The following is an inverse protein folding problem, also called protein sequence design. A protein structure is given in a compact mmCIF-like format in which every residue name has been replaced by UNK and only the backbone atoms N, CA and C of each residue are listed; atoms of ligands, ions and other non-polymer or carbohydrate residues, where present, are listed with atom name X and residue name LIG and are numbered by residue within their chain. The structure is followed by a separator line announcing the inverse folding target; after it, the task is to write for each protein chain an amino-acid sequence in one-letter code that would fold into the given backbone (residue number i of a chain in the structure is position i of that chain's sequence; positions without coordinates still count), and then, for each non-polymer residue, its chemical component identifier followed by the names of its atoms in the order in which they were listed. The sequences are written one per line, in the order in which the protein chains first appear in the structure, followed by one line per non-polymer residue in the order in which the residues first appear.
data_IF_567905755567
#
_entry.id   IF_567905755567
#
_cell.length_a   1.000
_cell.length_b   1.000
_cell.length_c   1.000
_cell.angle_alpha   90.00
_cell.angle_beta   90.00
_cell.angle_gamma   90.00
#
_symmetry.space_group_name_H-M   'P 1'
#
loop_
_entity.id
_entity.type
_entity.pdbx_description
1 polymer ?
#
# COMPACT_ATOMS: atom_id res chain seq x y z
N UNK A 1 -12.70 0.01 -30.42
CA UNK A 1 -13.83 -0.18 -29.00
C UNK A 1 -13.92 1.28 -28.14
N UNK A 2 -14.96 1.25 -27.55
CA UNK A 2 -15.86 2.38 -27.07
C UNK A 2 -15.38 2.36 -25.29
N UNK A 3 -14.69 1.50 -24.59
CA UNK A 3 -14.15 1.04 -23.50
C UNK A 3 -13.08 1.68 -23.10
N UNK A 4 -12.77 2.11 -22.09
CA UNK A 4 -11.36 2.11 -21.23
C UNK A 4 -10.50 1.18 -21.22
N UNK A 5 -9.73 0.54 -22.08
CA UNK A 5 -8.42 -0.96 -21.86
C UNK A 5 -9.56 -2.12 -21.70
N UNK A 6 -10.62 -1.85 -23.36
CA UNK A 6 -11.15 -2.98 -23.41
C UNK A 6 -10.47 -3.36 -25.19
N UNK A 7 -9.50 -3.07 -25.46
CA UNK A 7 -8.95 -3.83 -26.31
C UNK A 7 -8.41 -5.24 -26.89
N UNK A 8 -8.48 -5.71 -27.63
CA UNK A 8 -7.69 -6.95 -27.65
C UNK A 8 -6.32 -7.24 -27.23
N UNK A 9 -5.87 -8.09 -26.62
CA UNK A 9 -4.53 -8.62 -25.86
C UNK A 9 -3.89 -9.32 -26.91
N UNK A 10 -2.70 -8.45 -27.24
CA UNK A 10 -1.83 -9.80 -28.43
C UNK A 10 -0.83 -10.31 -27.28
N UNK A 11 -0.03 -9.67 -26.12
CA UNK A 11 0.71 -10.94 -25.28
C UNK A 11 0.46 -10.10 -24.31
N UNK A 12 0.59 -11.45 -22.99
CA UNK A 12 1.19 -11.35 -21.54
C UNK A 12 2.09 -11.73 -21.08
N UNK A 13 2.94 -11.32 -20.43
CA UNK A 13 3.78 -11.75 -18.56
C UNK A 13 3.31 -11.53 -17.71
N UNK A 14 3.54 -12.25 -16.57
CA UNK A 14 3.00 -11.71 -15.20
C UNK A 14 4.52 -11.50 -14.38
N UNK A 15 4.12 -10.86 -12.99
CA UNK A 15 5.00 -10.69 -11.98
C UNK A 15 4.48 -11.64 -11.10
N UNK A 16 5.03 -12.01 -10.34
CA UNK A 16 5.01 -12.30 -8.75
C UNK A 16 4.77 -10.89 -7.84
N UNK A 17 3.94 -10.76 -6.86
CA UNK A 17 3.71 -10.02 -5.86
C UNK A 17 4.23 -10.80 -4.84
N UNK A 18 5.12 -10.24 -3.91
CA UNK A 18 6.13 -10.59 -3.11
C UNK A 18 5.24 -9.96 -1.32
N UNK A 19 5.69 -11.16 -0.34
CA UNK A 19 4.87 -10.20 0.98
C UNK A 19 5.65 -8.85 1.25
N UNK A 20 7.04 -8.89 0.77
CA UNK A 20 7.42 -7.81 1.09
C UNK A 20 6.97 -6.53 0.37
N UNK A 21 6.48 -6.63 -0.98
CA UNK A 21 6.70 -5.81 -2.13
C UNK A 21 5.99 -4.82 -1.79
N UNK A 22 5.88 -3.73 -2.13
CA UNK A 22 5.85 -2.19 -2.26
C UNK A 22 5.55 -1.86 -3.53
N UNK A 23 4.94 -0.47 -3.54
CA UNK A 23 4.55 0.17 -5.08
C UNK A 23 6.34 0.40 -5.60
N UNK A 24 6.98 1.10 -4.72
CA UNK A 24 8.29 1.05 -5.01
C UNK A 24 9.17 -0.27 -5.64
N UNK A 25 9.10 -1.10 -5.11
CA UNK A 25 9.96 -2.65 -5.73
C UNK A 25 9.38 -3.30 -6.55
N UNK A 26 7.54 -3.11 -6.77
CA UNK A 26 6.88 -3.62 -7.79
C UNK A 26 7.05 -3.08 -9.19
N UNK A 27 6.24 -2.25 -8.74
CA UNK A 27 6.53 -0.74 -10.35
C UNK A 27 7.64 -0.73 -11.57
N UNK A 28 9.37 -0.61 -10.33
CA UNK A 28 10.26 -1.17 -11.32
C UNK A 28 10.39 -2.15 -12.35
N UNK A 29 10.19 -3.32 -11.64
CA UNK A 29 10.19 -4.91 -12.12
C UNK A 29 8.89 -4.50 -13.31
N UNK A 30 7.69 -4.27 -13.09
CA UNK A 30 6.34 -3.95 -13.56
C UNK A 30 7.00 -3.65 -15.27
N UNK A 31 7.69 -1.76 -14.85
CA UNK A 31 8.58 -1.34 -15.97
C UNK A 31 8.98 -1.86 -17.05
N UNK A 32 10.24 -2.71 -16.20
CA UNK A 32 10.63 -3.63 -17.08
C UNK A 32 10.67 -4.83 -17.82
N UNK A 33 9.47 -5.72 -17.37
CA UNK A 33 8.94 -6.35 -17.97
C UNK A 33 8.26 -5.79 -18.95
N UNK A 34 7.10 -4.81 -18.99
CA UNK A 34 6.58 -4.08 -19.77
C UNK A 34 7.02 -3.84 -20.97
N UNK A 35 8.43 -3.19 -21.29
CA UNK A 35 9.31 -2.70 -21.96
C UNK A 35 9.63 -3.77 -22.94
N UNK A 36 10.69 -4.81 -21.93
CA UNK A 36 11.26 -5.80 -23.08
C UNK A 36 9.57 -6.29 -23.46
N UNK A 37 8.53 -7.08 -22.88
CA UNK A 37 7.07 -7.49 -23.85
C UNK A 37 6.70 -7.00 -24.75
N UNK A 38 6.95 -5.26 -24.81
CA UNK A 38 6.29 -4.84 -25.84
C UNK A 38 6.97 -4.44 -27.05
N UNK A 39 8.40 -4.61 -27.18
CA UNK A 39 9.96 -5.03 -28.02
C UNK A 39 9.24 -6.05 -28.76
N UNK A 40 9.35 -7.02 -27.58
CA UNK A 40 9.07 -8.61 -28.40
C UNK A 40 7.55 -8.40 -29.13
N UNK A 41 6.94 -8.39 -28.79
CA UNK A 41 5.51 -7.91 -29.14
C UNK A 41 5.47 -7.22 -30.54
N UNK A 42 5.95 -6.33 -30.60
CA UNK A 42 6.29 -5.59 -32.19
C UNK A 42 6.50 -6.21 -33.20
N UNK A 43 8.26 -6.64 -32.51
CA UNK A 43 8.87 -7.74 -33.58
C UNK A 43 8.27 -8.82 -34.07
N UNK A 44 6.85 -9.98 -33.15
CA UNK A 44 7.09 -11.09 -33.66
C UNK A 44 5.48 -10.57 -34.04
N UNK A 45 4.65 -9.54 -33.72
CA UNK A 45 3.49 -9.13 -34.28
C UNK A 45 2.51 -10.21 -34.25
N UNK A 46 2.25 -10.95 -33.02
CA UNK A 46 1.71 -12.03 -32.80
C UNK A 46 0.15 -11.69 -32.75
N UNK A 47 -1.19 -12.63 -33.55
CA UNK A 47 -2.45 -12.27 -33.17
C UNK A 47 -3.04 -11.67 -32.19
N UNK A 48 -3.78 -10.50 -31.83
CA UNK A 48 -4.31 -10.50 -30.24
C UNK A 48 -5.85 -11.08 -30.44
N UNK A 49 -6.22 -11.46 -28.92
CA UNK A 49 -6.96 -12.31 -28.86
C UNK A 49 -8.48 -11.18 -27.82
N UNK A 50 -9.98 -11.25 -28.32
CA UNK A 50 -10.23 -10.39 -27.55
C UNK A 50 -10.25 -11.03 -26.02
N UNK A 51 -10.77 -9.43 -25.11
CA UNK A 51 -10.93 -10.38 -23.37
C UNK A 51 -11.92 -11.16 -23.41
N UNK A 52 -11.91 -11.48 -22.08
CA UNK A 52 -13.34 -12.08 -21.69
C UNK A 52 -13.66 -11.03 -20.38
N UNK A 53 -15.06 -10.31 -20.53
CA UNK A 53 -15.40 -9.13 -19.81
C UNK A 53 -15.95 -9.54 -18.72
N UNK A 54 -16.61 -10.73 -18.45
CA UNK A 54 -16.45 -11.76 -17.22
C UNK A 54 -15.28 -11.62 -16.07
N UNK A 55 -13.87 -11.89 -16.71
CA UNK A 55 -12.84 -11.60 -15.82
C UNK A 55 -12.33 -10.15 -16.09
N UNK A 56 -12.94 -9.20 -16.02
CA UNK A 56 -12.75 -7.36 -16.14
C UNK A 56 -13.04 -7.22 -14.55
N UNK A 57 -11.35 -6.70 -14.18
CA UNK A 57 -11.78 -5.61 -12.72
C UNK A 57 -11.14 -4.70 -12.93
N UNK A 58 -12.21 -3.47 -12.82
CA UNK A 58 -11.64 -2.46 -12.31
C UNK A 58 -10.81 -1.91 -11.28
N UNK A 59 -9.66 -0.85 -11.98
CA UNK A 59 -8.77 -0.40 -10.73
C UNK A 59 -9.20 0.89 -10.45
N UNK A 60 -10.00 1.21 -9.70
CA UNK A 60 -10.41 2.76 -9.69
C UNK A 60 -9.15 3.83 -9.39
N UNK A 61 -9.16 4.65 -9.38
CA UNK A 61 -8.19 5.84 -8.95
C UNK A 61 -8.25 6.06 -7.74
N UNK A 62 -7.16 6.07 -7.34
CA UNK A 62 -6.53 6.79 -5.70
C UNK A 62 -7.24 8.01 -5.31
N UNK A 63 -7.76 8.01 -4.97
CA UNK A 63 -8.55 9.20 -3.65
C UNK A 63 -7.86 9.75 -2.42
N UNK A 64 -7.75 10.62 -1.83
CA UNK A 64 -7.52 11.27 -0.94
C UNK A 64 -7.29 10.50 0.45
N UNK A 65 -9.06 9.87 0.46
CA UNK A 65 -9.72 8.91 1.11
C UNK A 65 -8.51 7.82 1.68
N UNK A 66 -8.71 7.11 0.42
CA UNK A 66 -7.79 5.59 0.55
C UNK A 66 -6.34 5.60 0.72
N UNK A 67 -5.55 6.80 1.26
CA UNK A 67 -4.62 7.12 2.44
C UNK A 67 -5.22 7.15 3.63
N UNK A 68 -6.09 7.08 4.13
CA UNK A 68 -6.43 6.76 5.59
C UNK A 68 -6.46 5.31 6.02
N UNK A 69 -5.78 5.18 6.96
CA UNK A 69 -5.99 4.42 7.42
C UNK A 69 -7.12 3.68 8.39
N UNK A 70 -8.26 3.42 8.09
CA UNK A 70 -9.72 3.01 9.00
C UNK A 70 -9.43 1.93 9.61
N UNK A 71 -9.21 2.25 10.71
CA UNK A 71 -9.11 1.24 12.19
C UNK A 71 -10.59 0.28 12.31
N UNK A 72 -11.65 0.83 11.56
CA UNK A 72 -12.72 -0.19 11.32
C UNK A 72 -12.90 -1.11 10.33
N UNK A 73 -11.19 -1.60 10.05
CA UNK A 73 -11.05 -2.33 8.74
C UNK A 73 -9.71 -3.59 9.28
N UNK A 74 -9.62 -5.23 8.73
CA UNK A 74 -8.94 -5.54 9.38
C UNK A 74 -7.37 -5.16 9.15
N UNK A 75 -6.51 -5.89 10.25
CA UNK A 75 -5.24 -4.80 10.04
C UNK A 75 -4.18 -5.55 8.72
N UNK A 76 -4.63 -6.73 8.57
CA UNK A 76 -4.12 -7.48 7.41
C UNK A 76 -4.76 -6.14 5.70
N UNK A 77 -5.54 -5.82 5.74
CA UNK A 77 -6.11 -4.66 4.75
C UNK A 77 -5.47 -3.46 4.88
N UNK A 78 -5.43 -3.15 5.70
CA UNK A 78 -4.80 -1.40 6.33
C UNK A 78 -3.40 -2.00 6.15
N UNK A 79 -2.46 -3.03 6.28
CA UNK A 79 -1.22 -3.39 6.02
C UNK A 79 -0.46 -3.52 4.52
N UNK A 80 -1.49 -3.83 4.00
CA UNK A 80 -1.65 -4.02 2.13
C UNK A 80 -1.48 -2.71 1.73
N UNK A 81 -2.56 -1.99 2.67
CA UNK A 81 -2.10 -0.19 2.02
C UNK A 81 -1.20 0.08 2.52
N UNK A 82 -0.57 0.14 3.37
CA UNK A 82 1.08 1.43 3.40
C UNK A 82 1.94 0.17 2.53
N UNK A 83 1.80 -1.11 1.98
CA UNK A 83 2.59 -1.50 1.04
C UNK A 83 2.28 -0.60 -0.28
N UNK A 84 1.19 -0.93 -0.64
CA UNK A 84 0.78 -0.32 -1.93
C UNK A 84 0.98 1.36 -2.61
N UNK A 85 0.67 1.96 -1.14
CA UNK A 85 0.99 3.35 -0.62
C UNK A 85 2.41 4.15 -1.19
N UNK A 86 3.33 2.97 -0.61
CA UNK A 86 4.68 3.08 -0.10
C UNK A 86 5.51 3.02 -1.79
N UNK A 87 6.74 4.12 -1.66
CA UNK A 87 7.21 5.22 -1.12
C UNK A 87 5.62 6.26 -1.60
N UNK A 88 5.31 6.35 -2.73
CA UNK A 88 4.57 7.45 -3.10
C UNK A 88 3.96 7.97 -2.83
N UNK A 89 2.58 8.42 -2.89
CA UNK A 89 1.76 9.06 -1.56
C UNK A 89 1.61 8.33 -0.45
N UNK A 90 1.97 7.46 0.13
CA UNK A 90 1.47 6.68 1.18
C UNK A 90 0.35 6.97 2.07
N UNK A 91 -0.07 6.15 3.27
CA UNK A 91 -0.85 6.07 4.10
C UNK A 91 -0.46 6.81 4.85
N UNK A 92 -1.60 7.09 5.81
CA UNK A 92 -1.48 7.64 7.42
C UNK A 92 -2.43 7.44 8.90
N UNK A 93 -2.33 7.24 10.19
CA UNK A 93 -3.44 7.03 10.43
C UNK A 93 -3.60 8.29 11.20
N UNK A 94 -4.91 8.95 11.81
CA UNK A 94 -5.65 9.96 12.44
C UNK A 94 -4.65 10.00 13.46
N UNK A 95 -4.50 10.85 14.53
CA UNK A 95 -4.06 10.99 16.22
C UNK A 95 -5.59 11.47 16.57
N UNK A 96 -5.10 11.44 18.23
CA UNK A 96 -6.24 11.99 18.85
C UNK A 96 -6.65 13.52 18.57
N UNK A 97 -5.63 14.13 18.11
CA UNK A 97 -5.55 16.19 18.06
C UNK A 97 -5.90 15.81 16.96
N UNK A 98 -6.38 15.27 16.17
CA UNK A 98 -6.07 15.40 14.65
C UNK A 98 -5.37 15.49 13.18
N UNK A 99 -4.44 15.68 14.17
CA UNK A 99 -3.01 15.11 13.34
C UNK A 99 -2.28 14.12 12.64
N UNK A 100 -2.22 14.13 11.32
CA UNK A 100 -1.40 13.24 10.34
C UNK A 100 -0.97 12.14 10.48
N UNK A 101 -0.30 10.59 11.29
CA UNK A 101 1.18 10.39 11.26
C UNK A 101 1.12 9.32 9.92
N UNK A 102 1.58 10.16 9.36
CA UNK A 102 2.49 8.92 7.95
C UNK A 102 2.71 7.49 8.39
N UNK A 103 2.59 6.42 7.70
CA UNK A 103 2.82 4.99 8.03
C UNK A 103 3.86 4.68 6.95
N UNK A 104 4.47 3.89 6.78
CA UNK A 104 5.92 3.81 5.90
C UNK A 104 6.19 2.57 5.26
N UNK A 105 6.05 1.64 6.52
CA UNK A 105 6.47 0.30 6.98
C UNK A 105 5.25 -0.04 8.22
N UNK A 106 4.44 -1.35 8.39
CA UNK A 106 4.12 -1.76 9.17
C UNK A 106 4.10 -3.41 9.33
N UNK A 107 3.52 -4.38 10.46
CA UNK A 107 3.41 -5.36 10.43
C UNK A 107 1.65 -5.84 11.03
N UNK A 108 1.22 -6.99 10.74
CA UNK A 108 -0.04 -7.30 11.67
C UNK A 108 0.66 -7.88 12.78
N UNK A 109 -0.43 -7.35 13.80
CA UNK A 109 -0.01 -8.53 15.33
C UNK A 109 -1.55 -9.03 14.76
N UNK A 110 -1.73 -10.09 15.96
CA UNK A 110 -2.87 -11.10 15.94
C UNK A 110 -3.73 -10.12 16.89
N UNK A 111 -3.42 -9.80 17.97
CA UNK A 111 -3.83 -8.90 19.28
C UNK A 111 -2.88 -7.37 19.35
N UNK A 112 -3.66 -6.45 20.20
CA UNK A 112 -3.48 -5.18 20.45
C UNK A 112 -4.44 -4.54 21.17
N UNK A 113 -4.47 -2.81 20.86
CA UNK A 113 -5.29 -2.17 21.67
C UNK A 113 -7.10 -2.12 20.72
N UNK A 114 -7.69 -1.55 21.34
CA UNK A 114 -9.25 -1.44 20.81
C UNK A 114 -9.07 -0.77 19.24
N UNK A 115 -9.73 -1.10 18.63
CA UNK A 115 -9.82 -0.24 16.97
C UNK A 115 -10.04 1.09 17.27
N UNK A 116 -9.18 1.71 16.94
CA UNK A 116 -8.85 3.06 16.53
C UNK A 116 -8.05 3.78 17.72
N UNK A 117 -7.69 2.74 18.53
CA UNK A 117 -6.79 3.55 19.88
C UNK A 117 -5.31 3.43 19.65
N UNK A 118 -4.70 3.98 19.34
CA UNK A 118 -2.97 4.21 19.10
C UNK A 118 -2.41 4.14 20.23
N UNK A 119 -1.50 2.52 21.17
CA UNK A 119 -0.78 2.33 21.98
C UNK A 119 0.47 2.97 21.28
N UNK A 120 1.27 3.79 22.52
CA UNK A 120 2.28 4.47 22.28
C UNK A 120 3.28 4.32 23.82
N UNK A 121 2.92 3.26 24.58
CA UNK A 121 3.76 3.05 25.54
C UNK A 121 4.83 1.82 26.05
N UNK A 122 4.67 1.00 24.68
CA UNK A 122 5.05 -0.16 24.04
C UNK A 122 6.75 0.25 23.14
N UNK A 123 7.14 -0.82 22.88
CA UNK A 123 8.54 -0.24 21.99
C UNK A 123 7.90 -0.04 20.39
N UNK A 124 7.27 0.08 19.94
CA UNK A 124 6.73 0.93 18.80
C UNK A 124 4.85 1.16 19.04
N UNK A 125 4.82 1.79 18.18
CA UNK A 125 3.15 2.32 18.13
C UNK A 125 2.54 1.28 17.30
N UNK A 126 1.29 1.25 18.49
CA UNK A 126 0.54 0.15 17.91
C UNK A 126 -1.13 0.23 17.37
N UNK A 127 -1.43 0.47 16.23
CA UNK A 127 -3.06 1.12 15.74
C UNK A 127 -3.43 -0.41 15.91
N UNK A 128 -5.03 -0.42 16.84
CA UNK A 128 -5.98 -1.23 17.25
C UNK A 128 -6.25 -1.29 15.84
N UNK A 129 -7.37 -2.42 15.01
CA UNK A 129 -7.68 -2.83 14.09
C UNK A 129 -9.19 -3.34 14.51
N UNK A 130 -9.91 -3.64 14.07
CA UNK A 130 -11.44 -4.37 13.95
C UNK A 130 -11.13 -5.90 13.91
N UNK A 131 -9.75 -6.39 13.29
CA UNK A 131 -9.63 -7.35 13.44
C UNK A 131 -7.92 -7.74 13.19
N UNK A 132 -6.81 -7.78 14.60
CA UNK A 132 -5.64 -7.73 15.05
C UNK A 132 -5.81 -6.22 15.15
N UNK A 133 -4.21 -5.81 15.05
CA UNK A 133 -3.36 -4.84 14.74
C UNK A 133 -2.23 -4.76 14.12
N UNK A 134 -1.72 -3.01 14.16
CA UNK A 134 -1.17 -2.61 13.10
C UNK A 134 0.29 -2.41 13.79
N UNK A 135 1.29 -2.77 13.98
CA UNK A 135 2.42 -2.22 14.31
C UNK A 135 3.46 -1.64 13.48
N UNK A 136 3.31 -0.15 13.68
CA UNK A 136 3.95 1.16 13.51
C UNK A 136 5.45 0.81 13.52
N UNK A 137 6.29 0.15 12.29
CA UNK A 137 7.74 0.18 11.93
C UNK A 137 8.00 1.04 11.29
N UNK A 138 7.91 1.84 10.38
CA UNK A 138 8.57 3.02 9.78
C UNK A 138 7.16 4.49 9.85
N UNK A 139 7.25 5.75 10.13
CA UNK A 139 6.26 6.21 10.77
C UNK A 139 6.65 7.59 10.29
N UNK A 140 5.93 8.42 9.73
CA UNK A 140 6.55 10.12 9.51
C UNK A 140 5.42 11.63 10.11
N UNK A 141 6.15 11.31 11.21
CA UNK A 141 5.45 12.98 11.54
C UNK A 141 5.39 13.82 10.84
N UNK A 142 4.26 14.63 11.03
CA UNK A 142 4.02 16.42 10.25
C UNK A 142 5.43 16.81 10.38
N UNK A 143 5.79 17.56 8.94
CA UNK A 143 7.16 18.41 8.67
C UNK A 143 8.14 17.28 9.30
N UNK A 144 8.21 16.00 9.33
CA UNK A 144 9.38 15.12 9.77
C UNK A 144 9.26 14.41 8.50
N UNK A 145 11.02 14.03 8.73
CA UNK A 145 11.67 12.54 7.64
C UNK A 145 10.82 11.55 8.10
N UNK A 146 10.35 10.48 7.35
CA UNK A 146 10.47 8.97 8.29
C UNK A 146 11.66 8.61 8.84
N UNK A 147 11.09 8.09 10.52
CA UNK A 147 11.93 7.74 10.82
C UNK A 147 11.26 6.18 12.08
N UNK A 148 12.02 4.96 12.53
CA UNK A 148 11.69 4.57 13.10
C UNK A 148 10.61 4.52 13.81
N UNK A 149 9.78 3.89 13.95
CA UNK A 149 8.30 3.98 15.36
C UNK A 149 9.12 4.35 16.78
N UNK A 150 9.82 3.30 17.04
CA UNK A 150 11.38 3.58 18.67
C UNK A 150 11.02 5.08 18.40
N UNK A 151 11.78 5.76 17.71
CA UNK A 151 12.52 6.86 17.68
C UNK A 151 11.51 8.35 17.27
N UNK A 152 10.11 7.85 17.11
CA UNK A 152 8.94 8.55 17.04
C UNK A 152 8.51 8.40 18.78
N UNK A 153 8.64 7.37 19.69
CA UNK A 153 8.14 7.10 20.60
C UNK A 153 9.38 7.94 21.87
N UNK A 154 10.59 7.82 21.23
CA UNK A 154 11.56 8.39 21.98
C UNK A 154 11.69 9.91 22.38
N UNK A 155 10.78 10.57 20.94
CA UNK A 155 10.93 11.84 20.94
C UNK A 155 9.61 12.23 21.75
N UNK A 156 8.52 11.54 21.69
CA UNK A 156 7.10 11.82 22.73
C UNK A 156 7.64 11.70 24.00
N UNK A 157 8.49 11.05 24.49
CA UNK A 157 8.73 10.81 26.34
C UNK A 157 9.39 12.08 26.32
N UNK A 158 10.12 12.78 25.92
CA UNK A 158 10.74 14.38 25.86
C UNK A 158 9.91 15.63 25.84
N UNK A 159 9.03 15.50 25.59
CA UNK A 159 8.04 16.79 25.18
C UNK A 159 7.15 16.59 26.21
#
# INVERSE_FOLDING_TARGET
TEGLDSGPVCARAAEPIDAEDTYGTLAPRLEDLGAALLIRTLEESPPCAAQDDALATYAEKIVAEDRVLDPSRPAVGLERTVRALTPHIGAHAVLADGARLGVRAARVLDDGPKPGELALDGPLPVLGCAEGALELLVVQPPGRRPMPGEDYLRGRRRS
#
